data_IF_927360526503
#
_entry.id   IF_927360526503
#
_cell.length_a   1.000
_cell.length_b   1.000
_cell.length_c   1.000
_cell.angle_alpha   90.00
_cell.angle_beta   90.00
_cell.angle_gamma   90.00
#
_symmetry.space_group_name_H-M   'P 1'
#
loop_
_entity.id
_entity.type
_entity.pdbx_description
1 polymer ?
#
# COMPACT_ATOMS: atom_id res chain seq x y z
N UNK A 1 33.42 26.35 -36.85
CA UNK A 1 33.54 26.25 -35.55
C UNK A 1 31.83 25.57 -35.32
N UNK A 2 31.23 24.86 -36.16
CA UNK A 2 29.96 24.55 -36.29
C UNK A 2 29.33 22.95 -35.22
N UNK A 3 30.69 22.44 -35.51
CA UNK A 3 30.33 20.97 -34.84
C UNK A 3 30.13 20.68 -33.25
N UNK A 4 30.42 21.66 -32.29
CA UNK A 4 30.45 22.12 -30.79
C UNK A 4 28.95 22.07 -30.54
N UNK A 5 28.28 22.97 -31.43
CA UNK A 5 26.93 23.92 -31.01
C UNK A 5 25.94 22.43 -31.36
N UNK A 6 25.93 21.81 -32.36
CA UNK A 6 24.94 20.84 -32.62
C UNK A 6 25.29 19.27 -31.03
N UNK A 7 26.64 19.35 -31.04
CA UNK A 7 26.59 18.25 -29.72
C UNK A 7 25.96 18.83 -28.67
N UNK A 8 26.05 19.97 -28.62
CA UNK A 8 25.67 20.39 -27.10
C UNK A 8 23.93 20.56 -27.02
N UNK A 9 23.40 21.03 -28.06
CA UNK A 9 21.79 20.90 -28.50
C UNK A 9 21.11 19.00 -28.70
N UNK A 10 22.28 18.21 -28.71
CA UNK A 10 21.97 16.87 -28.84
C UNK A 10 22.23 16.29 -27.62
N UNK A 11 22.84 16.67 -26.75
CA UNK A 11 22.83 16.17 -25.02
C UNK A 11 21.94 17.54 -24.13
N UNK A 12 21.92 18.19 -24.60
CA UNK A 12 20.62 18.80 -24.13
C UNK A 12 19.21 18.24 -24.52
N UNK A 13 18.99 18.01 -25.23
CA UNK A 13 18.09 17.31 -26.03
C UNK A 13 17.47 15.96 -25.14
N UNK A 14 18.60 14.89 -24.72
CA UNK A 14 18.82 13.78 -24.23
C UNK A 14 18.59 14.16 -22.99
N UNK A 15 18.83 15.12 -21.99
CA UNK A 15 18.70 15.39 -20.49
C UNK A 15 17.63 15.81 -20.72
N UNK A 16 16.66 16.79 -21.70
CA UNK A 16 15.29 17.06 -21.20
C UNK A 16 14.63 15.29 -21.84
N UNK A 17 14.67 14.74 -22.22
CA UNK A 17 14.20 12.73 -22.39
C UNK A 17 14.57 12.56 -21.48
N UNK A 18 15.59 12.61 -20.26
CA UNK A 18 16.04 11.53 -19.16
C UNK A 18 15.02 12.24 -18.02
N UNK A 19 15.48 13.68 -18.11
CA UNK A 19 13.84 14.87 -17.09
C UNK A 19 12.54 14.45 -17.06
N UNK A 20 11.89 13.57 -18.49
CA UNK A 20 10.81 13.57 -19.04
C UNK A 20 10.32 12.22 -18.57
N UNK A 21 11.45 11.12 -18.53
CA UNK A 21 11.62 9.70 -17.77
C UNK A 21 11.10 9.68 -16.62
N UNK A 22 12.55 10.62 -15.93
CA UNK A 22 12.16 10.52 -14.46
C UNK A 22 11.04 10.91 -13.50
N UNK A 23 10.06 11.46 -14.20
CA UNK A 23 9.19 12.07 -14.07
C UNK A 23 7.81 11.46 -14.06
N UNK A 24 7.81 9.94 -13.53
CA UNK A 24 6.88 9.18 -12.78
C UNK A 24 6.77 9.17 -11.40
N UNK A 25 6.09 10.42 -11.27
CA UNK A 25 5.41 10.55 -10.17
C UNK A 25 4.81 9.36 -9.61
N UNK A 26 4.88 9.05 -8.98
CA UNK A 26 3.96 7.37 -8.67
C UNK A 26 2.60 7.85 -8.01
N UNK A 27 1.74 8.40 -8.97
CA UNK A 27 0.42 8.54 -8.33
C UNK A 27 -0.07 6.99 -8.36
N UNK A 28 -0.48 6.62 -6.92
CA UNK A 28 -0.66 5.23 -6.01
C UNK A 28 -1.91 5.18 -7.78
N UNK A 29 -1.01 4.07 -8.20
CA UNK A 29 -2.35 3.14 -9.29
C UNK A 29 -3.04 2.16 -8.53
N UNK A 30 -3.89 2.65 -8.72
CA UNK A 30 -5.51 1.72 -8.20
C UNK A 30 -5.49 0.25 -7.89
N UNK A 31 -4.76 0.19 -6.39
CA UNK A 31 -4.21 -1.53 -6.52
C UNK A 31 -5.73 -2.66 -6.90
N UNK A 32 -4.77 -3.35 -8.11
CA UNK A 32 -5.84 -4.37 -8.36
C UNK A 32 -6.40 -5.40 -7.58
N UNK A 33 -7.72 -5.69 -7.69
CA UNK A 33 -7.99 -6.69 -6.96
C UNK A 33 -8.06 -7.59 -6.48
N UNK A 34 -7.00 -8.24 -7.27
CA UNK A 34 -6.15 -9.70 -6.53
C UNK A 34 -5.23 -8.87 -5.46
N UNK A 35 -4.71 -8.32 -5.78
CA UNK A 35 -3.45 -7.24 -4.64
C UNK A 35 -4.30 -7.13 -3.34
N UNK A 36 -5.39 -6.22 -3.45
CA UNK A 36 -6.10 -6.22 -2.32
C UNK A 36 -6.64 -6.94 -1.50
N UNK A 37 -7.21 -8.16 -2.49
CA UNK A 37 -7.43 -9.48 -2.11
C UNK A 37 -6.26 -10.07 -0.94
N UNK A 38 -5.35 -9.94 -1.57
CA UNK A 38 -3.98 -10.63 -0.89
C UNK A 38 -3.36 -10.18 -0.08
N UNK A 39 -3.74 -8.52 0.36
CA UNK A 39 -3.36 -7.91 1.30
C UNK A 39 -4.72 -7.65 2.25
N UNK A 40 -5.84 -8.36 2.26
CA UNK A 40 -6.41 -8.22 3.40
C UNK A 40 -6.01 -9.78 4.16
N UNK A 41 -6.10 -11.12 3.28
CA UNK A 41 -5.25 -12.46 3.23
C UNK A 41 -4.32 -12.08 4.62
N UNK A 42 -3.20 -11.61 4.36
CA UNK A 42 -2.26 -11.68 4.98
C UNK A 42 -2.31 -10.94 6.42
N UNK A 43 -3.56 -10.01 6.17
CA UNK A 43 -3.74 -9.27 7.48
C UNK A 43 -4.52 -9.79 8.21
N UNK A 44 -5.46 -10.86 7.57
CA UNK A 44 -6.13 -11.86 9.07
C UNK A 44 -5.04 -12.87 9.16
N UNK A 45 -4.40 -13.22 8.43
CA UNK A 45 -3.45 -14.34 9.06
C UNK A 45 -2.19 -13.99 10.22
N UNK A 46 -2.00 -12.23 9.89
CA UNK A 46 -1.33 -11.85 11.19
C UNK A 46 -2.14 -11.41 12.22
N UNK A 47 -3.71 -11.15 12.12
CA UNK A 47 -4.20 -11.14 13.43
C UNK A 47 -4.69 -12.33 14.23
N UNK A 48 -4.68 -13.10 13.33
CA UNK A 48 -5.32 -14.84 13.59
C UNK A 48 -3.95 -15.28 14.85
N UNK A 49 -2.56 -14.76 14.39
CA UNK A 49 -1.19 -15.13 14.87
C UNK A 49 -1.05 -14.21 16.61
N UNK A 50 -1.52 -13.15 16.10
CA UNK A 50 -1.89 -12.23 17.37
C UNK A 50 -2.54 -12.83 18.35
N UNK A 51 -3.63 -13.36 18.13
CA UNK A 51 -4.49 -13.76 19.27
C UNK A 51 -4.10 -15.20 19.51
N UNK A 52 -3.07 -15.84 18.65
CA UNK A 52 -3.01 -17.09 19.38
C UNK A 52 -1.47 -16.98 20.26
N UNK A 53 -0.60 -16.46 19.79
CA UNK A 53 0.37 -16.44 20.21
C UNK A 53 1.16 -15.13 20.90
N UNK A 54 0.40 -14.01 20.80
CA UNK A 54 1.04 -12.50 20.78
C UNK A 54 0.68 -12.86 22.92
N UNK A 55 1.73 -12.12 23.45
CA UNK A 55 1.29 -11.77 24.68
C UNK A 55 0.22 -10.86 25.63
N UNK A 56 0.57 -9.78 24.49
CA UNK A 56 -0.77 -8.88 24.37
C UNK A 56 -1.83 -9.37 23.76
N UNK A 57 -2.39 -10.56 23.35
CA UNK A 57 -3.43 -11.10 22.60
C UNK A 57 -4.63 -10.95 24.16
N UNK A 58 -5.55 -10.40 24.11
CA UNK A 58 -6.78 -10.59 24.84
C UNK A 58 -7.02 -11.81 25.06
N UNK A 59 -7.27 -12.75 24.26
CA UNK A 59 -7.32 -14.21 24.86
C UNK A 59 -6.48 -14.75 26.34
N UNK A 60 -7.58 -15.30 26.95
CA UNK A 60 -6.61 -16.16 28.22
C UNK A 60 -6.09 -17.30 27.41
N UNK A 61 -5.43 -18.10 28.74
CA UNK A 61 -4.83 -19.37 27.97
C UNK A 61 -5.57 -20.72 27.56
N UNK A 62 -6.58 -20.53 28.09
CA UNK A 62 -8.09 -21.67 28.01
C UNK A 62 -8.57 -21.18 26.92
N UNK A 63 -8.46 -19.86 26.18
CA UNK A 63 -9.11 -19.51 24.75
C UNK A 63 -7.95 -19.67 24.06
N UNK A 64 -6.96 -19.63 24.10
CA UNK A 64 -5.80 -19.42 23.09
C UNK A 64 -5.43 -21.18 22.88
N UNK A 65 -5.88 -21.78 23.83
CA UNK A 65 -5.73 -23.54 23.49
C UNK A 65 -7.10 -23.90 22.41
N UNK A 66 -8.01 -23.12 22.19
CA UNK A 66 -8.96 -23.87 21.41
C UNK A 66 -8.84 -22.45 20.41
N UNK A 67 -8.05 -22.09 20.39
CA UNK A 67 -8.33 -20.39 18.85
C UNK A 67 -7.92 -21.81 17.54
N UNK A 68 -8.89 -21.60 16.89
CA UNK A 68 -8.99 -22.06 15.46
C UNK A 68 -8.78 -20.72 14.62
N UNK A 69 -8.88 -19.15 14.97
CA UNK A 69 -9.07 -18.45 14.01
C UNK A 69 -9.90 -17.47 14.50
N UNK A 70 -9.88 -16.34 13.83
CA UNK A 70 -11.40 -15.26 13.62
C UNK A 70 -12.40 -15.35 13.00
N UNK A 71 -13.61 -15.29 13.06
CA UNK A 71 -14.44 -15.52 12.19
C UNK A 71 -14.59 -14.55 11.54
N UNK A 72 -14.19 -14.41 10.06
CA UNK A 72 -14.43 -13.59 8.78
C UNK A 72 -15.50 -13.87 8.25
N UNK A 73 -16.23 -12.32 7.22
CA UNK A 73 -17.08 -12.32 6.35
C UNK A 73 -16.03 -12.76 4.90
N UNK A 74 -16.71 -12.98 3.88
CA UNK A 74 -16.15 -13.74 2.52
C UNK A 74 -15.81 -12.36 2.41
N UNK A 75 -14.42 -12.23 1.24
CA UNK A 75 -13.97 -10.98 0.78
C UNK A 75 -15.02 -10.39 -0.17
N UNK A 76 -15.49 -9.50 -0.08
CA UNK A 76 -16.30 -8.79 -1.40
C UNK A 76 -16.21 -7.77 -1.56
N UNK A 77 -15.49 -7.22 -2.44
CA UNK A 77 -15.06 -5.96 -2.74
C UNK A 77 -15.95 -4.59 -3.11
N UNK A 78 -17.16 -5.49 -3.21
CA UNK A 78 -17.96 -4.29 -3.11
C UNK A 78 -18.52 -3.66 -1.69
N UNK A 79 -17.85 -4.14 -0.49
CA UNK A 79 -18.15 -3.28 0.50
C UNK A 79 -16.70 -2.49 0.40
N UNK A 80 -15.85 -2.43 -0.47
CA UNK A 80 -14.38 -1.75 -0.56
C UNK A 80 -15.32 0.10 -0.61
N UNK A 81 -14.99 0.95 0.01
CA UNK A 81 -15.08 2.02 -0.64
C UNK A 81 -13.94 3.07 -0.30
N UNK A 82 -13.67 4.28 -0.84
CA UNK A 82 -12.69 5.39 -0.51
C UNK A 82 -13.48 6.43 -0.40
N UNK A 83 -13.14 6.95 0.82
CA UNK A 83 -13.15 8.40 1.65
C UNK A 83 -12.56 9.57 1.28
N UNK A 84 -12.93 10.86 1.24
CA UNK A 84 -11.69 11.84 1.91
C UNK A 84 -11.71 11.49 2.93
N UNK A 85 -10.70 11.64 4.06
CA UNK A 85 -10.54 12.43 4.66
C UNK A 85 -10.55 12.94 5.26
N UNK A 86 -11.14 14.02 6.41
CA UNK A 86 -11.30 15.73 6.89
C UNK A 86 -10.63 15.63 8.28
N UNK A 87 -9.31 16.37 8.21
CA UNK A 87 -8.68 16.57 9.46
C UNK A 87 -9.45 17.82 9.71
N UNK A 88 -9.72 17.33 11.24
CA UNK A 88 -10.06 18.22 12.39
C UNK A 88 -9.42 18.84 12.69
N UNK A 89 -8.57 20.11 12.99
CA UNK A 89 -7.66 20.69 13.82
C UNK A 89 -8.33 21.29 15.40
N UNK A 90 -8.25 20.02 16.23
CA UNK A 90 -8.09 20.24 17.93
C UNK A 90 -7.63 21.94 18.33
N UNK A 91 -8.21 22.74 18.31
CA UNK A 91 -7.18 23.93 19.38
C UNK A 91 -7.32 24.02 20.31
N UNK A 92 -6.07 22.96 21.05
CA UNK A 92 -6.22 22.78 23.00
C UNK A 92 -5.03 23.56 23.41
#
# INVERSE_FOLDING_TARGET
MSGKVGLKLFAIFILLLLVLFSGKKAYPQAQSDGQIIEQIRQYRERRDRFFEEHPRSPLDESQRRNFEGLRYYPIDLRYRFEGKIERYRFHI
#
